data_IF_364957636607
#
_entry.id   IF_364957636607
#
_cell.length_a   1.000
_cell.length_b   1.000
_cell.length_c   1.000
_cell.angle_alpha   90.00
_cell.angle_beta   90.00
_cell.angle_gamma   90.00
#
_symmetry.space_group_name_H-M   'P 1'
#
loop_
_entity.id
_entity.type
_entity.pdbx_description
1 polymer ?
#
# COMPACT_ATOMS: atom_id res chain seq x y z
N UNK A 1 -0.50 -18.09 -1.99
CA UNK A 1 -1.91 -18.02 -0.86
C UNK A 1 -3.40 -18.01 -1.01
N UNK A 2 -3.36 -16.66 -1.51
CA UNK A 2 -5.20 -16.48 -1.66
C UNK A 2 -5.86 -17.65 -2.66
N UNK A 3 -5.07 -18.06 -3.79
CA UNK A 3 -5.68 -19.11 -4.83
C UNK A 3 -6.14 -20.51 -4.06
N UNK A 4 -4.59 -20.67 -3.27
CA UNK A 4 -4.16 -22.18 -2.94
C UNK A 4 -5.21 -22.22 -0.97
N UNK A 5 -5.78 -21.12 -0.84
CA UNK A 5 -6.69 -21.40 0.28
C UNK A 5 -8.04 -21.55 -0.13
N UNK A 6 -8.33 -20.82 -1.35
CA UNK A 6 -9.31 -20.97 -1.52
C UNK A 6 -10.33 -22.09 -1.72
N UNK A 7 -10.06 -23.35 -1.82
CA UNK A 7 -10.46 -24.70 -1.96
C UNK A 7 -11.09 -25.14 -0.74
N UNK A 8 -9.96 -24.31 0.48
CA UNK A 8 -10.44 -24.58 1.73
C UNK A 8 -11.59 -23.72 2.56
N UNK A 9 -12.07 -22.83 1.76
CA UNK A 9 -13.12 -21.86 1.98
C UNK A 9 -12.73 -20.38 2.84
N UNK A 10 -11.25 -20.53 2.66
CA UNK A 10 -10.59 -19.44 3.31
C UNK A 10 -10.29 -18.19 2.58
N UNK A 11 -11.34 -16.87 2.66
CA UNK A 11 -11.09 -15.91 2.23
C UNK A 11 -10.23 -15.03 2.30
N UNK A 12 -9.22 -14.01 1.53
CA UNK A 12 -8.16 -13.20 2.05
C UNK A 12 -8.21 -12.13 1.17
N UNK A 13 -8.29 -10.87 1.99
CA UNK A 13 -8.54 -10.21 1.70
C UNK A 13 -6.62 -9.06 1.97
N UNK A 14 -6.04 -7.77 1.16
CA UNK A 14 -4.98 -7.33 1.98
C UNK A 14 -5.51 -5.93 1.58
N UNK A 15 -5.37 -5.44 2.79
CA UNK A 15 -5.39 -4.01 3.07
C UNK A 15 -4.46 -3.05 2.69
N UNK A 16 -4.76 -1.89 2.29
CA UNK A 16 -3.81 -1.80 1.74
C UNK A 16 -4.03 0.66 1.77
N UNK A 17 -3.40 0.58 3.53
CA UNK A 17 -3.99 2.11 3.62
C UNK A 17 -3.05 3.22 3.19
N UNK A 18 -3.74 4.28 3.07
CA UNK A 18 -3.13 5.46 3.14
C UNK A 18 -2.66 6.03 4.52
N UNK A 19 -2.58 7.45 5.06
CA UNK A 19 -1.91 8.17 5.71
C UNK A 19 -3.43 7.81 7.10
N UNK A 20 -3.27 7.07 8.18
CA UNK A 20 -4.62 7.00 9.49
C UNK A 20 -3.73 7.92 10.77
N UNK A 21 -4.39 8.46 11.16
CA UNK A 21 -4.65 9.35 12.85
C UNK A 21 -4.21 7.81 13.57
N UNK A 22 -3.40 7.14 13.40
CA UNK A 22 -2.92 6.03 14.28
C UNK A 22 -1.20 6.43 15.11
N UNK A 23 -1.14 5.86 16.55
CA UNK A 23 0.46 6.21 16.30
C UNK A 23 1.70 5.64 15.73
N UNK A 24 1.06 5.66 14.52
CA UNK A 24 2.00 5.32 13.55
C UNK A 24 3.67 6.14 13.62
N UNK A 25 3.08 7.51 12.57
CA UNK A 25 4.04 8.34 12.51
C UNK A 25 4.63 8.60 13.66
N UNK A 26 4.03 8.42 14.84
CA UNK A 26 4.40 8.93 16.21
C UNK A 26 5.18 7.97 16.82
N UNK A 27 4.69 7.10 18.15
CA UNK A 27 5.42 6.30 18.84
C UNK A 27 6.03 5.02 18.59
N UNK A 28 5.42 4.97 17.26
CA UNK A 28 5.39 3.49 17.14
C UNK A 28 6.49 3.14 15.89
N UNK A 29 6.79 4.32 15.09
CA UNK A 29 7.48 4.43 14.19
C UNK A 29 8.82 3.97 14.43
N UNK A 30 9.49 2.61 13.80
CA UNK A 30 10.90 2.30 14.49
C UNK A 30 11.85 2.81 12.99
N UNK A 31 12.82 3.33 13.20
CA UNK A 31 13.61 3.90 12.50
C UNK A 31 14.70 2.55 12.29
N UNK A 32 15.97 2.46 11.40
CA UNK A 32 17.33 1.89 11.10
C UNK A 32 18.19 2.21 12.04
N UNK A 33 18.43 2.05 12.54
CA UNK A 33 19.64 2.52 14.14
C UNK A 33 21.18 3.08 13.41
N UNK A 34 21.74 2.53 12.16
CA UNK A 34 22.49 2.92 11.32
C UNK A 34 21.52 4.03 9.92
N UNK A 35 22.70 4.82 10.32
CA UNK A 35 21.97 6.37 9.30
C UNK A 35 23.49 6.12 8.08
N UNK A 36 23.11 6.29 7.07
CA UNK A 36 23.90 6.37 5.96
C UNK A 36 23.76 7.71 5.27
N UNK A 37 24.48 8.93 5.34
CA UNK A 37 24.53 10.14 4.88
C UNK A 37 24.08 10.49 3.34
N UNK A 38 24.39 9.11 2.30
CA UNK A 38 24.54 9.58 1.34
C UNK A 38 22.59 9.31 0.78
N UNK A 39 21.49 8.82 1.55
CA UNK A 39 20.20 8.70 1.70
C UNK A 39 19.54 9.56 2.36
N UNK A 40 19.99 10.72 2.67
CA UNK A 40 19.49 12.10 3.45
C UNK A 40 18.38 12.74 2.37
N UNK A 41 18.79 12.77 1.04
CA UNK A 41 17.57 13.39 0.09
C UNK A 41 16.25 12.59 -0.15
N UNK A 42 16.85 11.52 0.37
CA UNK A 42 15.57 10.61 0.29
C UNK A 42 15.18 9.80 1.26
N UNK A 43 15.85 8.95 1.77
CA UNK A 43 14.83 7.91 3.21
C UNK A 43 15.20 8.91 4.46
N UNK A 44 16.33 10.23 4.37
CA UNK A 44 16.53 11.03 5.47
C UNK A 44 15.06 12.27 5.18
N UNK A 45 14.92 12.60 4.11
CA UNK A 45 13.74 13.51 3.93
C UNK A 45 12.07 12.47 4.30
N UNK A 46 12.06 11.33 4.20
CA UNK A 46 11.12 10.63 4.31
C UNK A 46 11.31 11.11 6.10
N UNK A 47 12.06 10.35 6.61
CA UNK A 47 12.26 10.79 8.28
C UNK A 47 11.54 11.71 8.90
N UNK A 48 11.99 13.30 8.42
CA UNK A 48 12.02 14.20 8.62
C UNK A 48 10.30 14.63 8.47
N UNK A 49 9.91 13.79 7.34
CA UNK A 49 8.30 14.33 7.42
C UNK A 49 7.31 13.71 7.53
N UNK A 50 8.00 12.21 8.46
CA UNK A 50 7.02 11.11 9.41
C UNK A 50 7.03 12.35 11.14
N UNK A 51 7.72 13.11 10.85
CA UNK A 51 8.31 13.74 12.62
C UNK A 51 7.20 14.82 12.03
N UNK A 52 6.44 15.28 11.26
CA UNK A 52 5.23 16.54 10.67
C UNK A 52 4.47 15.94 10.18
N UNK A 53 4.06 14.75 10.19
CA UNK A 53 2.46 14.36 9.97
C UNK A 53 1.65 13.71 10.64
N UNK A 54 2.43 13.48 11.93
CA UNK A 54 2.04 13.02 13.44
C UNK A 54 0.72 14.28 13.59
N UNK A 55 -0.37 13.19 13.92
CA UNK A 55 -1.86 13.68 14.47
C UNK A 55 -2.50 14.81 13.08
N UNK A 56 -1.68 14.66 11.86
CA UNK A 56 -2.01 15.53 11.07
C UNK A 56 -3.03 14.64 9.45
N UNK A 57 -3.17 13.40 9.50
CA UNK A 57 -3.28 12.37 9.19
C UNK A 57 -4.75 12.33 8.82
N UNK A 58 -5.61 12.34 7.54
CA UNK A 58 -6.29 12.52 6.98
C UNK A 58 -7.62 11.43 7.15
N UNK A 59 -6.65 10.13 7.35
CA UNK A 59 -7.33 9.12 7.49
C UNK A 59 -7.92 8.80 8.96
N UNK A 60 -9.08 7.93 9.39
CA UNK A 60 -9.76 7.75 10.45
C UNK A 60 -9.67 6.48 10.74
N UNK A 61 -9.14 5.84 12.22
CA UNK A 61 -8.77 4.77 12.23
C UNK A 61 -10.00 3.83 12.56
N UNK A 62 -10.75 4.56 13.12
CA UNK A 62 -12.49 3.78 13.03
C UNK A 62 -12.90 3.31 12.04
N UNK A 63 -12.92 4.56 11.39
CA UNK A 63 -13.71 4.23 9.97
C UNK A 63 -13.33 3.44 8.79
N UNK A 64 -11.94 2.96 9.08
CA UNK A 64 -11.11 1.58 8.67
C UNK A 64 -11.45 0.47 9.50
N UNK A 65 -11.29 0.71 10.33
CA UNK A 65 -11.39 -0.61 11.09
C UNK A 65 -12.97 -0.99 10.78
N UNK A 66 -14.10 0.04 10.72
CA UNK A 66 -15.23 -0.61 10.28
C UNK A 66 -15.56 -1.23 8.63
N UNK A 67 -14.86 -0.46 7.75
CA UNK A 67 -14.36 -1.06 6.53
C UNK A 67 -13.76 -1.97 6.69
N UNK A 68 -12.69 -2.43 7.15
CA UNK A 68 -12.46 -3.83 7.52
C UNK A 68 -13.22 -5.40 7.73
N UNK A 69 -14.04 -5.10 9.04
CA UNK A 69 -15.16 -5.47 9.66
C UNK A 69 -16.35 -5.81 8.53
N UNK A 70 -16.85 -4.80 7.73
CA UNK A 70 -17.62 -5.25 6.73
C UNK A 70 -16.97 -5.44 5.68
N UNK A 71 -16.07 -5.94 5.01
CA UNK A 71 -15.64 -6.50 3.79
C UNK A 71 -15.78 -8.33 4.37
N UNK A 72 -15.66 -8.89 6.08
CA UNK A 72 -15.60 -9.85 6.46
C UNK A 72 -17.07 -10.59 6.24
N UNK A 73 -18.08 -9.85 5.68
CA UNK A 73 -19.66 -9.94 5.49
C UNK A 73 -20.22 -10.19 3.90
N UNK A 74 -18.67 -10.30 3.09
CA UNK A 74 -18.94 -10.33 1.86
C UNK A 74 -18.92 -11.52 1.14
N UNK A 75 -19.77 -12.37 1.01
CA UNK A 75 -19.71 -13.44 -0.05
C UNK A 75 -18.36 -13.93 -1.02
N UNK A 76 -18.33 -12.51 -1.52
CA UNK A 76 -16.33 -12.68 -2.35
C UNK A 76 -16.14 -11.25 -2.42
N UNK A 77 -15.75 -11.43 -0.94
CA UNK A 77 -14.36 -10.05 -0.51
C UNK A 77 -13.65 -9.95 -1.92
N UNK A 78 -13.00 -8.18 -2.24
CA UNK A 78 -12.00 -8.29 -2.98
C UNK A 78 -10.23 -8.99 -2.39
N UNK A 79 -9.93 -8.90 -3.23
CA UNK A 79 -8.14 -9.55 -2.57
C UNK A 79 -7.28 -8.00 -2.65
N UNK A 80 -7.62 -6.98 -2.76
CA UNK A 80 -7.60 -5.75 -2.35
C UNK A 80 -8.10 -4.68 -1.82
N UNK A 81 -7.93 -4.07 -0.68
CA UNK A 81 -9.21 -3.33 -0.18
C UNK A 81 -7.68 -1.75 -0.08
N UNK A 82 -7.80 -0.78 -1.15
CA UNK A 82 -7.60 0.24 -1.07
C UNK A 82 -8.23 1.12 0.09
N UNK A 83 -7.59 1.76 1.35
CA UNK A 83 -8.51 2.89 2.37
C UNK A 83 -7.56 4.14 2.04
N UNK A 84 -8.38 5.05 1.36
CA UNK A 84 -7.71 6.57 1.62
C UNK A 84 -7.49 7.07 0.59
N UNK A 85 -7.66 8.32 0.05
CA UNK A 85 -7.31 9.24 -1.21
C UNK A 85 -6.11 9.04 -1.73
N UNK A 86 -5.17 9.15 -0.75
CA UNK A 86 -3.67 8.86 -1.44
C UNK A 86 -3.36 7.20 -1.68
N UNK A 87 -4.02 6.24 -1.20
CA UNK A 87 -4.06 4.98 -1.43
C UNK A 87 -4.58 4.45 -3.07
N UNK A 88 -5.48 4.86 -3.29
CA UNK A 88 -5.98 5.00 -4.51
C UNK A 88 -5.29 5.68 -5.48
N UNK A 89 -5.09 6.93 -5.53
CA UNK A 89 -4.17 7.57 -6.42
C UNK A 89 -2.61 6.85 -6.43
N UNK A 90 -2.04 6.50 -5.71
CA UNK A 90 -1.11 5.77 -5.42
C UNK A 90 -0.79 4.35 -6.26
N UNK A 91 -2.02 3.39 -6.30
CA UNK A 91 -2.73 2.42 -7.05
C UNK A 91 -2.50 2.51 -8.61
N UNK A 92 -3.50 3.48 -8.89
CA UNK A 92 -3.42 4.24 -10.05
C UNK A 92 -2.61 4.43 -10.59
N UNK A 93 -1.96 5.75 -10.21
CA UNK A 93 -0.56 6.13 -10.65
C UNK A 93 0.55 4.65 -10.82
N UNK A 94 0.73 3.78 -10.35
CA UNK A 94 0.89 2.19 -10.29
C UNK A 94 1.05 1.45 -11.27
N UNK A 95 -0.10 1.65 -11.28
CA UNK A 95 -0.79 0.50 -12.43
C UNK A 95 -1.02 1.55 -13.84
N UNK A 96 -0.55 2.83 -13.69
CA UNK A 96 -0.53 3.77 -15.07
C UNK A 96 0.89 3.00 -15.49
N UNK A 97 2.18 3.32 -14.40
CA UNK A 97 3.39 3.12 -15.03
C UNK A 97 3.79 1.51 -15.42
N UNK A 98 3.30 0.65 -14.77
CA UNK A 98 2.94 -0.30 -15.38
C UNK A 98 2.42 -1.15 -16.24
N UNK A 99 1.68 -0.05 -16.90
CA UNK A 99 0.69 -0.49 -18.36
C UNK A 99 1.78 0.19 -19.23
N UNK A 100 2.52 1.56 -18.93
CA UNK A 100 3.15 1.92 -20.10
C UNK A 100 4.32 1.13 -20.31
N UNK A 101 5.06 0.69 -19.28
CA UNK A 101 6.15 -0.39 -19.28
C UNK A 101 5.93 -1.45 -19.76
N UNK A 102 4.77 -2.30 -20.05
CA UNK A 102 3.79 -3.19 -20.66
C UNK A 102 4.04 -2.79 -22.46
N UNK A 103 3.20 -1.27 -22.46
CA UNK A 103 3.46 -0.60 -23.58
C UNK A 103 4.23 -0.70 -24.64
N UNK A 104 5.58 0.24 -23.65
CA UNK A 104 6.50 0.97 -24.09
C UNK A 104 7.25 -0.62 -24.84
N UNK A 105 7.76 -1.40 -23.99
CA UNK A 105 8.39 -2.82 -24.22
C UNK A 105 8.03 -4.00 -25.17
N UNK A 106 6.51 -4.02 -24.98
CA UNK A 106 5.92 -5.40 -25.92
C UNK A 106 6.49 -5.45 -26.65
N UNK A 107 7.08 -5.29 -27.99
CA UNK A 107 7.88 -5.93 -28.56
C UNK A 107 9.02 -6.37 -28.79
N UNK A 108 10.08 -6.14 -27.35
CA UNK A 108 11.21 -6.82 -26.94
C UNK A 108 10.41 -8.05 -25.98
N UNK A 109 9.44 -7.94 -25.16
CA UNK A 109 8.81 -8.91 -24.45
C UNK A 109 8.59 -10.13 -25.30
N UNK A 110 7.47 -10.08 -26.37
CA UNK A 110 7.48 -11.12 -27.17
C UNK A 110 8.33 -11.65 -28.05
N UNK A 111 9.20 -10.97 -28.76
CA UNK A 111 10.54 -11.24 -29.34
C UNK A 111 11.17 -12.65 -28.57
N UNK A 112 11.13 -12.41 -27.39
CA UNK A 112 11.88 -14.05 -26.82
C UNK A 112 11.12 -15.70 -26.61
N UNK A 113 10.23 -15.50 -27.05
CA UNK A 113 9.54 -16.72 -27.35
C UNK A 113 8.79 -17.10 -28.80
N UNK A 114 9.02 -18.57 -29.51
CA UNK A 114 9.10 -19.45 -30.03
C UNK A 114 7.80 -19.17 -30.79
#
# INVERSE_FOLDING_TARGET
>A
MAIETAPLGIKLTIVEPGPFRTNFAGSSLKLADKIIADYNPTAGAFRERMKQVDGKQEGDPIKASQAIFDITKLDTPPLRLPLGKIAIISLNTKLESVQNDINNFKEIAESVVY
#
